data_IF_773798859548
#
_entry.id   IF_773798859548
#
_cell.length_a   1.000
_cell.length_b   1.000
_cell.length_c   1.000
_cell.angle_alpha   90.00
_cell.angle_beta   90.00
_cell.angle_gamma   90.00
#
_symmetry.space_group_name_H-M   'P 1'
#
loop_
_entity.id
_entity.type
_entity.pdbx_description
1 polymer ?
#
# COMPACT_ATOMS: atom_id res chain seq x y z
N UNK A 1 51.99 14.23 -44.68
CA UNK A 1 52.02 14.57 -42.94
C UNK A 1 51.29 15.57 -42.45
N UNK A 2 50.24 15.33 -41.91
CA UNK A 2 49.75 16.07 -40.65
C UNK A 2 48.89 17.60 -41.52
N UNK A 3 47.50 17.86 -41.43
CA UNK A 3 46.74 17.50 -40.02
C UNK A 3 45.12 17.79 -40.54
N UNK A 4 44.11 17.04 -40.04
CA UNK A 4 43.16 16.97 -39.88
C UNK A 4 42.51 18.43 -38.73
N UNK A 5 41.99 18.85 -40.00
CA UNK A 5 40.97 19.72 -38.84
C UNK A 5 38.94 19.57 -39.29
N UNK A 6 38.98 19.02 -38.11
CA UNK A 6 37.52 18.57 -38.34
C UNK A 6 36.67 19.82 -38.08
N UNK A 7 35.64 20.45 -38.49
CA UNK A 7 34.68 21.24 -37.91
C UNK A 7 33.54 20.65 -36.69
N UNK A 8 33.81 21.12 -35.86
CA UNK A 8 32.83 20.80 -34.58
C UNK A 8 31.16 21.24 -35.04
N UNK A 9 30.09 20.64 -34.33
CA UNK A 9 28.77 21.10 -34.75
C UNK A 9 28.39 20.06 -35.62
N UNK A 10 27.07 19.12 -34.94
CA UNK A 10 25.69 19.54 -34.44
C UNK A 10 25.85 18.17 -33.53
N UNK A 11 25.83 18.39 -32.04
CA UNK A 11 25.19 17.43 -31.11
C UNK A 11 23.78 17.70 -30.87
N UNK A 12 23.54 16.38 -31.87
CA UNK A 12 21.88 16.10 -31.70
C UNK A 12 21.50 15.32 -30.49
N UNK A 13 21.39 15.69 -29.36
CA UNK A 13 20.94 15.36 -28.26
C UNK A 13 19.79 14.38 -28.66
N UNK A 14 19.95 13.02 -28.53
CA UNK A 14 18.41 12.28 -28.45
C UNK A 14 18.16 12.47 -27.41
N UNK A 15 17.05 13.52 -26.88
CA UNK A 15 16.59 12.82 -25.10
C UNK A 15 15.67 11.75 -25.48
N UNK A 16 16.15 10.68 -25.20
CA UNK A 16 15.52 9.19 -25.00
C UNK A 16 14.06 10.36 -23.56
N UNK A 17 13.30 10.32 -24.28
CA UNK A 17 12.26 10.28 -23.13
C UNK A 17 12.33 8.90 -22.27
N UNK A 18 13.23 8.81 -21.18
CA UNK A 18 12.61 8.43 -20.13
C UNK A 18 11.36 8.69 -19.54
N UNK A 19 10.43 8.43 -20.04
CA UNK A 19 9.22 7.76 -19.59
C UNK A 19 9.36 7.10 -18.61
N UNK A 20 9.23 7.72 -17.81
CA UNK A 20 8.66 6.84 -16.03
C UNK A 20 7.07 6.31 -16.30
N UNK A 21 7.65 5.20 -16.99
CA UNK A 21 5.52 4.13 -16.84
C UNK A 21 5.32 4.73 -15.62
N UNK A 22 4.41 5.37 -15.63
CA UNK A 22 3.46 5.33 -14.24
C UNK A 22 2.44 4.32 -14.20
N UNK A 23 3.18 3.48 -13.86
CA UNK A 23 2.24 2.27 -12.92
C UNK A 23 1.17 2.63 -13.00
N UNK A 24 -0.73 2.32 -13.47
CA UNK A 24 -1.70 3.13 -13.11
C UNK A 24 -2.01 2.18 -11.93
N UNK A 25 -2.01 2.21 -11.21
CA UNK A 25 -2.77 1.42 -10.21
C UNK A 25 -4.51 1.51 -9.97
N UNK A 26 -5.01 0.00 -10.70
CA UNK A 26 -6.00 -0.32 -10.59
C UNK A 26 -6.68 0.06 -9.15
N UNK A 27 -7.86 0.16 -8.99
CA UNK A 27 -8.66 0.61 -8.11
C UNK A 27 -9.71 -0.13 -7.85
N UNK A 28 -10.16 -0.65 -6.93
CA UNK A 28 -11.70 -1.21 -6.61
C UNK A 28 -12.66 0.16 -6.81
N UNK A 29 -13.74 -0.15 -7.57
CA UNK A 29 -14.96 0.79 -6.80
C UNK A 29 -14.96 0.77 -5.20
N UNK A 30 -16.13 1.94 -4.58
CA UNK A 30 -16.04 2.26 -3.14
C UNK A 30 -16.99 1.29 -3.05
N UNK A 31 -16.46 0.63 -2.12
CA UNK A 31 -17.47 -0.55 -1.24
C UNK A 31 -17.80 0.02 0.15
N UNK A 32 -19.62 0.20 0.55
CA UNK A 32 -19.94 0.53 1.85
C UNK A 32 -19.29 -0.87 2.79
N UNK A 33 -18.83 -0.68 3.96
CA UNK A 33 -19.31 -1.12 5.28
C UNK A 33 -20.07 -0.63 6.69
N UNK A 34 -20.29 -1.29 7.51
CA UNK A 34 -20.53 -0.83 9.07
C UNK A 34 -19.79 0.38 9.96
N UNK A 35 -18.24 -0.06 8.97
CA UNK A 35 -17.38 1.40 9.39
C UNK A 35 -17.43 2.61 8.84
N UNK A 36 -17.51 2.41 7.39
CA UNK A 36 -17.61 3.48 6.27
C UNK A 36 -17.25 3.16 5.42
N UNK A 37 -16.71 4.07 4.15
CA UNK A 37 -16.76 3.82 2.60
C UNK A 37 -15.01 2.85 2.63
N UNK A 38 -15.19 2.45 1.94
CA UNK A 38 -14.35 1.41 1.72
C UNK A 38 -13.32 1.97 -0.16
N UNK A 39 -11.54 1.78 -0.11
CA UNK A 39 -11.72 1.61 -2.22
C UNK A 39 -10.49 0.70 -1.60
N UNK A 40 -10.31 -0.18 -1.94
CA UNK A 40 -8.99 -0.77 -2.35
C UNK A 40 -8.59 -1.20 -3.71
N UNK A 41 -7.60 -1.94 -3.94
CA UNK A 41 -6.66 -2.19 -5.00
C UNK A 41 -7.00 -3.43 -5.88
N UNK A 42 -6.94 -3.30 -7.28
CA UNK A 42 -7.24 -4.75 -7.89
C UNK A 42 -5.29 -4.91 -8.61
N UNK A 43 -5.62 -6.36 -7.66
CA UNK A 43 -3.93 -7.04 -8.15
C UNK A 43 -4.28 -8.65 -8.61
N UNK A 44 -3.07 -8.87 -9.22
CA UNK A 44 -3.17 -10.51 -9.87
C UNK A 44 -1.70 -10.99 -9.06
N UNK A 45 -2.05 -12.26 -9.07
CA UNK A 45 -1.67 -13.45 -8.22
C UNK A 45 0.02 -13.32 -9.09
N UNK A 46 0.80 -14.03 -8.37
CA UNK A 46 1.95 -13.98 -8.99
C UNK A 46 2.36 -15.17 -9.86
N UNK A 47 1.57 -16.83 -9.61
CA UNK A 47 1.62 -17.38 -10.44
C UNK A 47 0.62 -17.94 -11.69
N UNK A 48 -0.33 -17.07 -11.47
CA UNK A 48 -1.25 -17.59 -12.19
C UNK A 48 -2.02 -16.00 -13.02
N UNK A 49 -1.56 -14.92 -12.49
CA UNK A 49 -2.07 -13.81 -12.74
C UNK A 49 -3.64 -13.01 -12.96
N UNK A 50 -4.18 -14.30 -11.90
CA UNK A 50 -5.62 -14.42 -11.54
C UNK A 50 -5.49 -12.59 -10.87
N UNK A 51 -6.57 -11.78 -11.05
CA UNK A 51 -6.95 -11.00 -10.77
C UNK A 51 -7.78 -10.89 -9.39
N UNK A 52 -7.87 -10.27 -7.92
CA UNK A 52 -8.19 -10.41 -6.83
C UNK A 52 -8.50 -8.63 -6.70
N UNK A 53 -9.62 -8.32 -5.64
CA UNK A 53 -9.54 -7.56 -4.95
C UNK A 53 -9.01 -7.22 -3.62
N UNK A 54 -7.96 -6.55 -3.12
CA UNK A 54 -7.28 -6.25 -2.52
C UNK A 54 -7.87 -4.89 -1.27
N UNK A 55 -7.90 -5.07 0.00
CA UNK A 55 -8.52 -4.09 1.11
C UNK A 55 -7.59 -4.63 2.07
N UNK A 56 -6.59 -3.58 1.89
CA UNK A 56 -5.45 -3.72 3.80
C UNK A 56 -5.87 -2.77 4.34
N UNK A 57 -5.48 -2.73 5.76
CA UNK A 57 -4.90 -2.08 6.76
C UNK A 57 -6.36 -1.49 7.29
N UNK A 58 -7.42 -2.28 7.17
CA UNK A 58 -8.93 -1.46 7.58
C UNK A 58 -8.78 -1.64 9.17
N UNK A 59 -9.55 -0.67 9.68
CA UNK A 59 -9.42 -0.43 11.32
C UNK A 59 -10.69 -1.19 11.77
N UNK A 60 -10.48 -2.07 12.83
CA UNK A 60 -11.87 -2.94 13.27
C UNK A 60 -12.20 -2.59 14.77
N UNK A 61 -11.44 -2.04 15.49
CA UNK A 61 -11.33 -1.19 16.57
C UNK A 61 -10.54 -0.35 17.07
N UNK A 62 -11.08 0.42 18.09
CA UNK A 62 -10.17 1.40 18.36
C UNK A 62 -9.00 1.06 18.66
N UNK A 63 -7.66 2.07 18.55
CA UNK A 63 -6.62 1.45 18.77
C UNK A 63 -6.16 1.07 20.40
N UNK A 64 -5.61 0.48 21.01
CA UNK A 64 -6.07 -0.53 22.43
C UNK A 64 -4.29 0.18 22.91
N UNK A 65 -4.62 2.12 23.20
CA UNK A 65 -3.15 2.94 23.59
C UNK A 65 -3.92 3.37 24.58
N UNK A 66 -3.15 3.87 25.37
CA UNK A 66 -2.78 4.62 26.72
C UNK A 66 -4.27 3.73 27.84
N UNK A 67 -5.04 4.18 28.54
CA UNK A 67 -6.08 3.62 29.11
C UNK A 67 -7.20 2.37 28.13
N UNK A 68 -6.93 2.30 27.06
CA UNK A 68 -7.62 1.02 26.59
C UNK A 68 -6.78 0.36 26.37
N UNK A 69 -5.37 0.18 26.93
CA UNK A 69 -4.75 -1.17 26.67
C UNK A 69 -4.76 -1.95 27.85
N UNK A 70 -4.60 -3.36 27.42
CA UNK A 70 -5.33 -4.23 28.21
C UNK A 70 -6.46 -4.81 28.47
N UNK A 71 -7.52 -4.02 28.08
CA UNK A 71 -9.14 -3.87 27.96
C UNK A 71 -9.94 -4.74 26.76
N UNK A 72 -10.77 -5.39 26.59
CA UNK A 72 -11.51 -5.78 25.58
C UNK A 72 -11.46 -4.33 24.14
N UNK A 73 -11.77 -5.15 23.26
CA UNK A 73 -11.46 -4.46 22.25
C UNK A 73 -12.60 -3.31 22.18
N UNK A 74 -12.23 -1.76 21.59
CA UNK A 74 -13.70 -0.98 21.54
C UNK A 74 -14.17 -1.13 19.94
N UNK A 75 -15.34 -0.81 19.52
CA UNK A 75 -15.36 -1.07 18.31
C UNK A 75 -15.18 0.22 17.66
N UNK A 76 -14.72 -0.09 16.45
CA UNK A 76 -14.17 1.44 15.90
C UNK A 76 -15.34 2.42 15.26
N UNK A 77 -14.98 3.68 15.73
CA UNK A 77 -16.06 5.05 15.24
C UNK A 77 -16.53 4.31 14.03
N UNK A 78 -17.51 4.98 12.99
CA UNK A 78 -17.52 5.25 11.74
C UNK A 78 -16.85 6.09 11.23
N UNK A 79 -16.46 6.16 9.94
CA UNK A 79 -15.90 7.50 9.13
C UNK A 79 -16.69 7.81 8.13
N UNK A 80 -16.62 8.78 7.63
CA UNK A 80 -17.61 9.05 6.42
C UNK A 80 -16.75 9.68 5.21
N UNK A 81 -15.14 9.41 5.52
CA UNK A 81 -14.27 9.93 4.19
C UNK A 81 -14.37 8.23 3.94
N UNK A 82 -13.70 8.41 1.99
CA UNK A 82 -13.51 7.15 1.64
C UNK A 82 -11.66 6.48 2.58
N UNK A 83 -11.94 5.84 2.91
CA UNK A 83 -10.76 5.25 3.31
C UNK A 83 -10.00 4.64 2.36
N UNK A 84 -8.59 4.81 1.78
CA UNK A 84 -7.93 4.00 0.55
C UNK A 84 -7.11 3.17 1.12
N UNK A 85 -7.92 1.56 1.23
CA UNK A 85 -7.43 0.73 1.89
C UNK A 85 -6.20 -0.36 1.04
N UNK A 86 -5.21 0.32 0.95
CA UNK A 86 -4.06 0.02 0.15
C UNK A 86 -2.67 -0.18 0.79
N UNK A 87 -2.83 0.07 1.95
CA UNK A 87 -1.25 -0.07 2.86
C UNK A 87 -1.64 -1.10 3.91
N UNK A 88 -0.31 -2.25 3.92
CA UNK A 88 -0.23 -2.79 5.43
C UNK A 88 -0.62 -1.77 6.44
N UNK A 89 -0.97 -2.28 7.31
CA UNK A 89 -0.68 -1.77 8.52
C UNK A 89 0.33 -2.10 9.32
N UNK A 90 0.47 -1.60 10.84
CA UNK A 90 1.68 -2.11 11.44
C UNK A 90 1.27 -3.62 12.19
N UNK A 91 2.23 -4.34 12.20
CA UNK A 91 1.75 -5.84 13.00
C UNK A 91 1.73 -5.43 14.38
N UNK A 92 1.27 -6.48 15.24
CA UNK A 92 1.05 -6.18 16.53
C UNK A 92 2.94 -6.14 17.21
N UNK A 93 2.67 -4.95 18.26
CA UNK A 93 4.00 -5.40 19.32
C UNK A 93 4.39 -6.97 19.28
N UNK A 94 5.85 -7.54 18.73
CA UNK A 94 6.16 -8.69 19.16
C UNK A 94 7.80 -8.68 19.17
N UNK A 95 8.41 -9.66 19.39
CA UNK A 95 9.70 -10.36 19.38
C UNK A 95 10.03 -10.58 18.06
N UNK A 96 10.98 -10.29 16.99
CA UNK A 96 11.25 -11.27 16.28
C UNK A 96 12.23 -12.09 16.41
N UNK A 97 11.51 -13.28 15.45
CA UNK A 97 12.53 -14.66 15.62
C UNK A 97 13.80 -14.71 15.14
N UNK A 98 14.50 -13.48 14.38
CA UNK A 98 15.21 -13.61 13.65
C UNK A 98 16.42 -13.01 14.58
N UNK A 99 16.48 -11.84 14.64
CA UNK A 99 17.43 -11.13 15.31
C UNK A 99 16.68 -11.28 17.23
N UNK A 100 15.67 -11.08 17.71
CA UNK A 100 15.16 -11.21 19.06
C UNK A 100 15.23 -9.89 19.31
N UNK A 101 15.09 -8.78 18.10
CA UNK A 101 14.67 -7.57 18.50
C UNK A 101 13.10 -6.99 18.85
N UNK A 102 12.63 -6.37 19.61
CA UNK A 102 10.92 -6.80 19.80
C UNK A 102 10.46 -4.96 18.70
N UNK A 103 9.50 -5.77 17.96
CA UNK A 103 8.88 -4.99 16.68
C UNK A 103 7.54 -4.49 16.45
N UNK A 104 7.38 -3.88 15.81
CA UNK A 104 5.62 -3.50 15.47
C UNK A 104 5.35 -2.19 16.50
N UNK A 105 4.02 -2.10 16.42
CA UNK A 105 2.99 -1.34 17.33
C UNK A 105 1.98 -1.88 18.28
N UNK A 106 1.41 -0.79 19.02
CA UNK A 106 0.50 -1.67 20.01
C UNK A 106 -1.13 -0.81 19.24
N UNK A 107 -0.95 0.23 17.86
CA UNK A 107 -2.18 0.20 17.02
C UNK A 107 -1.57 -0.50 16.08
N UNK A 108 -2.22 -1.26 16.09
CA UNK A 108 -2.10 -2.62 15.38
C UNK A 108 -3.81 -3.50 14.79
N UNK A 109 -4.66 -2.82 15.59
CA UNK A 109 -6.22 -3.71 15.31
C UNK A 109 -6.74 -3.45 14.29
N UNK A 110 -6.12 -3.88 12.81
CA UNK A 110 -6.40 -3.58 11.43
C UNK A 110 -6.31 -4.92 11.01
N UNK A 111 -7.29 -4.97 9.63
CA UNK A 111 -7.72 -6.74 9.16
C UNK A 111 -7.46 -6.04 7.47
N UNK A 112 -7.10 -7.08 6.58
CA UNK A 112 -6.90 -7.44 5.37
C UNK A 112 -8.16 -8.34 4.56
N UNK A 113 -8.76 -7.95 3.78
CA UNK A 113 -9.81 -8.82 3.04
C UNK A 113 -9.28 -9.13 1.71
N UNK A 114 -9.42 -10.11 1.29
CA UNK A 114 -9.40 -10.38 -0.43
C UNK A 114 -10.00 -10.97 -0.78
N UNK A 115 -10.90 -10.76 -2.21
CA UNK A 115 -11.38 -11.49 -2.64
C UNK A 115 -11.50 -11.52 -4.30
N UNK A 116 -11.59 -12.91 -4.98
CA UNK A 116 -11.78 -12.97 -6.45
C UNK A 116 -12.43 -11.93 -7.20
N UNK A 117 -14.12 -11.34 -6.56
CA UNK A 117 -14.83 -10.51 -7.04
C UNK A 117 -15.52 -9.66 -5.76
N UNK A 118 -15.73 -8.62 -6.50
CA UNK A 118 -16.40 -7.63 -5.37
C UNK A 118 -17.73 -7.39 -5.82
#
# INVERSE_FOLDING_TARGET
MRARDIPLVVLYASLTATGAILALAEYTSIIRTTGGPLRGEILRTARKSQEYASFKGIPYAEPPLGHLRFKPPVEKRSWTDVLLAVNESDVCLQISMWNFSTFGSENCLYMSVFTPHV
#
